data_IF_770150484631
#
_entry.id   IF_770150484631
#
_cell.length_a   1.000
_cell.length_b   1.000
_cell.length_c   1.000
_cell.angle_alpha   90.00
_cell.angle_beta   90.00
_cell.angle_gamma   90.00
#
_symmetry.space_group_name_H-M   'P 1'
#
loop_
_entity.id
_entity.type
_entity.pdbx_description
1 polymer ?
#
# COMPACT_ATOMS: atom_id res chain seq x y z
N UNK A 1 3.08 6.87 -25.83
CA UNK A 1 3.40 7.42 -24.80
C UNK A 1 1.45 8.28 -25.02
N UNK A 2 0.84 8.63 -23.32
CA UNK A 2 -0.58 9.41 -23.13
C UNK A 2 -0.26 10.27 -22.58
N UNK A 3 0.09 11.67 -23.07
CA UNK A 3 0.84 12.75 -22.27
C UNK A 3 1.92 13.82 -22.61
N UNK A 4 1.39 15.26 -22.67
CA UNK A 4 2.50 16.39 -23.28
C UNK A 4 3.31 16.22 -23.12
N UNK A 5 4.45 15.36 -22.33
CA UNK A 5 6.11 14.97 -22.11
C UNK A 5 6.65 13.78 -23.04
N UNK A 6 8.14 13.85 -23.26
CA UNK A 6 8.61 12.88 -23.82
C UNK A 6 9.06 12.14 -23.13
N UNK A 7 9.02 12.52 -21.80
CA UNK A 7 8.67 10.93 -21.00
C UNK A 7 7.68 10.10 -20.56
N UNK A 8 8.21 8.71 -20.27
CA UNK A 8 7.23 7.71 -20.15
C UNK A 8 6.85 8.10 -18.37
N UNK A 9 5.81 8.16 -17.93
CA UNK A 9 4.85 7.53 -16.64
C UNK A 9 6.37 7.42 -15.47
N UNK A 10 7.03 6.58 -15.70
CA UNK A 10 7.77 6.13 -14.48
C UNK A 10 8.86 7.00 -14.88
N UNK A 11 9.28 7.59 -15.81
CA UNK A 11 10.53 8.98 -16.10
C UNK A 11 10.27 9.68 -15.76
N UNK A 12 8.98 10.50 -14.73
CA UNK A 12 8.82 11.76 -14.84
C UNK A 12 7.87 12.00 -16.09
N UNK A 13 7.18 11.35 -16.88
CA UNK A 13 6.14 11.79 -17.88
C UNK A 13 4.93 11.70 -16.92
N UNK A 14 4.01 12.40 -17.82
CA UNK A 14 2.45 12.36 -17.34
C UNK A 14 2.08 13.25 -16.45
N UNK A 15 1.03 14.10 -16.44
CA UNK A 15 0.33 15.07 -16.15
C UNK A 15 0.46 15.01 -14.26
N UNK A 16 1.35 16.47 -13.59
CA UNK A 16 1.72 16.78 -12.32
C UNK A 16 1.13 17.60 -11.53
N UNK A 17 0.85 17.38 -10.12
CA UNK A 17 -0.13 18.03 -9.57
C UNK A 17 0.08 19.47 -9.24
N UNK A 18 -1.07 19.84 -9.64
CA UNK A 18 -1.34 21.04 -9.48
C UNK A 18 -1.38 22.09 -8.10
N UNK A 19 -0.41 21.27 -7.04
CA UNK A 19 -0.77 21.85 -5.96
C UNK A 19 0.09 22.35 -5.66
N UNK A 20 0.52 24.11 -5.26
CA UNK A 20 2.11 24.59 -5.09
C UNK A 20 3.13 23.71 -4.28
N UNK A 21 4.46 23.85 -5.04
CA UNK A 21 5.26 22.79 -4.55
C UNK A 21 5.49 21.48 -4.71
N UNK A 22 4.56 21.08 -5.44
CA UNK A 22 3.93 19.08 -5.39
C UNK A 22 4.50 18.64 -6.37
N UNK A 23 5.70 18.55 -6.73
CA UNK A 23 6.07 17.11 -7.96
C UNK A 23 5.79 16.04 -7.44
N UNK A 24 4.25 15.77 -7.41
CA UNK A 24 3.88 14.30 -7.33
C UNK A 24 3.13 14.13 -8.60
N UNK A 25 3.03 12.79 -9.34
CA UNK A 25 1.91 12.49 -10.39
C UNK A 25 0.39 12.86 -9.65
N UNK A 26 -0.06 13.57 -10.16
CA UNK A 26 -1.52 13.56 -10.54
C UNK A 26 -2.21 12.04 -11.12
N UNK A 27 -3.26 11.80 -10.18
CA UNK A 27 -3.98 10.63 -10.04
C UNK A 27 -5.00 10.64 -10.89
N UNK A 28 -5.93 12.17 -10.77
CA UNK A 28 -7.02 12.63 -11.78
C UNK A 28 -6.36 14.08 -12.58
N UNK A 29 -7.22 14.43 -13.16
CA UNK A 29 -6.85 15.69 -13.80
C UNK A 29 -6.12 16.81 -13.03
N UNK A 30 -5.98 16.97 -11.88
CA UNK A 30 -5.37 18.41 -10.79
C UNK A 30 -4.45 17.28 -9.88
N UNK A 31 -4.92 16.83 -8.92
CA UNK A 31 -4.31 16.37 -8.08
C UNK A 31 -3.42 15.08 -7.52
N UNK A 32 -2.09 14.83 -6.71
CA UNK A 32 -2.27 13.67 -6.50
C UNK A 32 -3.10 12.76 -5.24
N UNK A 33 -2.76 11.75 -5.18
CA UNK A 33 -3.40 10.91 -4.10
C UNK A 33 -3.42 11.73 -2.40
N UNK A 34 -2.21 12.48 -2.04
CA UNK A 34 -2.05 13.26 -0.83
C UNK A 34 -3.12 14.57 -0.89
N UNK A 35 -3.23 15.16 -2.28
CA UNK A 35 -3.88 16.53 -2.16
C UNK A 35 -5.26 15.98 -2.86
N UNK A 36 -6.05 15.12 -3.01
CA UNK A 36 -7.17 14.70 -2.73
C UNK A 36 -7.71 14.42 -4.34
N UNK A 37 -6.06 13.52 -5.13
CA UNK A 37 -6.38 12.83 -5.86
C UNK A 37 -6.79 11.23 -6.03
N UNK A 38 -7.60 10.75 -6.57
CA UNK A 38 -8.45 9.51 -6.83
C UNK A 38 -9.51 9.57 -6.64
N UNK A 39 -10.49 8.18 -6.81
CA UNK A 39 -11.50 7.87 -6.25
C UNK A 39 -11.40 8.11 -4.84
N UNK A 40 -12.30 8.66 -3.93
CA UNK A 40 -12.86 8.50 -2.71
C UNK A 40 -13.68 7.88 -2.19
N UNK A 41 -13.20 7.58 -1.08
CA UNK A 41 -14.41 6.70 0.02
C UNK A 41 -15.80 7.30 -0.24
N UNK A 42 -16.81 6.70 -0.43
CA UNK A 42 -18.13 6.87 -0.66
C UNK A 42 -18.92 7.27 1.01
N UNK A 43 -18.33 7.02 1.77
CA UNK A 43 -18.85 6.87 3.22
C UNK A 43 -18.09 8.78 3.70
N UNK A 44 -19.60 9.49 4.14
CA UNK A 44 -19.98 11.21 4.26
C UNK A 44 -18.71 11.55 4.66
N UNK A 45 -18.10 10.61 6.08
CA UNK A 45 -17.27 10.88 6.86
C UNK A 45 -15.51 10.38 6.70
N UNK A 46 -15.42 10.07 5.27
CA UNK A 46 -14.27 9.19 4.78
C UNK A 46 -13.52 9.53 4.40
N UNK A 47 -12.34 10.94 4.24
CA UNK A 47 -11.31 11.35 3.07
C UNK A 47 -10.26 10.35 2.53
N UNK A 48 -10.38 8.89 3.37
CA UNK A 48 -9.19 7.94 2.49
C UNK A 48 -9.75 7.54 0.92
N UNK A 49 -8.79 7.32 0.26
CA UNK A 49 -9.01 7.05 -1.18
C UNK A 49 -9.81 5.19 -0.65
N UNK A 50 -11.04 5.70 -2.18
CA UNK A 50 -10.91 3.95 -2.23
C UNK A 50 -10.58 3.21 -2.74
N UNK A 51 -10.66 1.84 -2.97
CA UNK A 51 -9.78 0.54 -3.17
C UNK A 51 -10.22 -0.37 -4.45
N UNK A 52 -9.42 -0.56 -5.34
CA UNK A 52 -9.90 -0.66 -6.64
C UNK A 52 -10.91 -0.23 -7.23
N UNK A 53 -12.07 -1.25 -7.91
CA UNK A 53 -13.14 -0.53 -8.46
C UNK A 53 -14.16 -0.04 -7.94
N UNK A 54 -14.04 -0.17 -6.29
CA UNK A 54 -15.35 -0.09 -5.44
C UNK A 54 -15.15 1.85 -5.02
N UNK A 55 -16.55 2.25 -4.54
CA UNK A 55 -16.35 3.29 -4.05
C UNK A 55 -15.87 3.27 -2.82
N UNK A 56 -15.28 2.51 -2.01
CA UNK A 56 -15.37 2.63 -0.67
C UNK A 56 -13.69 2.29 -0.52
N UNK A 57 -13.11 2.67 1.12
CA UNK A 57 -11.66 2.65 1.24
C UNK A 57 -11.81 1.17 1.82
N UNK A 58 -10.65 0.59 2.34
CA UNK A 58 -10.56 -0.74 3.04
C UNK A 58 -11.60 -1.35 4.49
N UNK A 59 -11.43 0.19 4.82
CA UNK A 59 -12.16 -0.09 6.38
C UNK A 59 -13.73 0.09 5.90
N UNK A 60 -14.27 0.83 5.24
CA UNK A 60 -15.34 0.76 4.87
C UNK A 60 -15.95 -0.34 3.62
N UNK A 61 -14.97 -1.87 3.64
CA UNK A 61 -15.77 -2.88 2.51
C UNK A 61 -14.57 -2.50 1.28
N UNK A 62 -13.93 -1.57 0.84
CA UNK A 62 -13.50 -1.38 -0.36
C UNK A 62 -12.35 -2.23 -0.43
N UNK A 63 -12.01 -2.98 -2.02
CA UNK A 63 -11.37 -3.51 -2.55
C UNK A 63 -11.81 -5.13 -2.24
N UNK A 64 -11.16 -6.29 -2.94
CA UNK A 64 -11.34 -7.58 -3.48
C UNK A 64 -11.87 -7.94 -1.16
N UNK A 65 -12.70 -9.28 -1.22
CA UNK A 65 -13.14 -9.54 0.08
C UNK A 65 -12.78 -11.19 -0.26
N UNK A 66 -12.61 -11.90 1.02
CA UNK A 66 -12.59 -13.08 1.07
C UNK A 66 -13.48 -14.23 0.80
N UNK A 67 -13.80 -14.85 -0.11
CA UNK A 67 -14.74 -15.88 -0.70
C UNK A 67 -15.33 -16.68 0.45
N UNK A 68 -14.69 -16.98 1.51
CA UNK A 68 -15.52 -17.62 2.51
C UNK A 68 -16.85 -17.00 2.95
N UNK A 69 -18.08 -17.46 2.83
CA UNK A 69 -18.45 -16.84 3.48
C UNK A 69 -18.72 -16.72 5.03
N UNK A 70 -19.37 -15.20 5.49
CA UNK A 70 -18.89 -14.68 7.10
C UNK A 70 -18.13 -13.95 7.22
N UNK A 71 -16.56 -14.01 6.27
CA UNK A 71 -15.58 -13.48 6.45
C UNK A 71 -15.50 -12.01 5.77
N UNK A 72 -15.52 -11.23 6.77
CA UNK A 72 -15.21 -9.72 6.16
C UNK A 72 -14.01 -8.91 6.39
N UNK A 73 -12.86 -10.15 6.19
CA UNK A 73 -11.40 -10.24 5.80
C UNK A 73 -10.55 -9.42 4.45
N UNK A 74 -10.12 -8.69 3.66
CA UNK A 74 -9.76 -8.59 2.76
C UNK A 74 -9.33 -9.52 1.84
N UNK A 75 -9.15 -9.90 0.88
CA UNK A 75 -8.47 -10.97 -0.07
C UNK A 75 -7.12 -10.42 -0.18
N UNK A 76 -6.26 -11.36 -0.49
CA UNK A 76 -4.96 -10.93 -0.76
C UNK A 76 -5.00 -10.72 -2.38
N UNK A 77 -4.08 -9.91 -3.39
CA UNK A 77 -4.40 -9.35 -4.47
C UNK A 77 -4.32 -10.36 -5.68
N UNK A 78 -3.90 -11.71 -5.33
CA UNK A 78 -3.80 -12.77 -6.50
C UNK A 78 -4.92 -14.01 -6.26
N UNK A 79 -5.57 -13.82 -5.14
CA UNK A 79 -6.23 -14.93 -4.55
C UNK A 79 -7.89 -14.49 -3.91
N UNK A 80 -8.58 -15.23 -4.17
CA UNK A 80 -10.13 -14.83 -3.46
C UNK A 80 -10.28 -14.71 -2.03
N UNK A 81 -9.11 -15.61 -1.21
CA UNK A 81 -8.61 -15.49 -0.24
C UNK A 81 -8.26 -14.34 0.99
N UNK A 82 -8.67 -14.14 2.48
CA UNK A 82 -7.67 -13.70 2.95
C UNK A 82 -6.78 -14.73 3.62
N UNK A 83 -5.58 -13.73 4.46
CA UNK A 83 -4.51 -14.90 5.01
C UNK A 83 -4.80 -15.69 6.12
N UNK A 84 -5.63 -15.95 6.45
CA UNK A 84 -6.41 -17.06 7.17
C UNK A 84 -7.12 -17.72 6.38
N UNK A 85 -7.81 -17.66 5.58
CA UNK A 85 -7.90 -18.61 5.05
C UNK A 85 -7.17 -19.33 3.37
N UNK A 86 -5.82 -19.24 3.54
CA UNK A 86 -5.04 -19.73 2.46
C UNK A 86 -4.94 -18.87 1.41
N UNK A 87 -5.34 -17.52 1.49
CA UNK A 87 -4.74 -16.30 1.03
C UNK A 87 -3.07 -16.38 0.88
N UNK A 88 -2.41 -15.46 -0.25
CA UNK A 88 -1.24 -15.50 -0.95
C UNK A 88 -0.60 -16.64 -0.54
N UNK A 89 0.86 -16.03 -1.47
CA UNK A 89 1.72 -17.58 -1.67
C UNK A 89 2.13 -18.06 -0.61
N UNK A 90 2.04 -19.57 -0.17
CA UNK A 90 2.54 -20.17 0.61
C UNK A 90 4.20 -20.65 0.63
N UNK A 91 4.80 -20.56 2.06
CA UNK A 91 6.18 -20.79 2.12
C UNK A 91 7.14 -21.86 1.30
N UNK A 92 7.52 -22.53 0.31
CA UNK A 92 8.16 -23.76 0.30
C UNK A 92 9.00 -24.02 0.72
N UNK A 93 9.00 -23.81 1.60
CA UNK A 93 10.00 -25.06 3.16
C UNK A 93 8.81 -26.18 3.48
N UNK A 94 9.43 -27.04 3.60
CA UNK A 94 8.93 -28.60 3.83
C UNK A 94 8.44 -28.08 5.27
N UNK A 95 6.72 -28.53 5.18
CA UNK A 95 5.84 -28.72 6.34
C UNK A 95 5.59 -26.99 6.87
N UNK A 96 6.16 -26.21 6.36
CA UNK A 96 5.55 -24.54 6.88
C UNK A 96 4.73 -23.93 6.33
N UNK A 97 3.19 -24.29 6.88
CA UNK A 97 2.34 -23.46 6.57
C UNK A 97 2.21 -21.41 5.97
N UNK A 98 3.32 -20.92 6.31
CA UNK A 98 3.61 -19.90 6.43
C UNK A 98 3.04 -19.24 5.36
N UNK A 99 2.98 -17.72 5.04
CA UNK A 99 2.91 -17.49 4.24
C UNK A 99 4.15 -16.39 3.88
N UNK A 100 4.44 -16.77 2.45
CA UNK A 100 5.74 -16.11 1.75
C UNK A 100 5.94 -15.01 1.67
N UNK A 101 7.18 -13.58 1.65
CA UNK A 101 7.13 -12.35 1.97
C UNK A 101 8.15 -11.99 0.87
N UNK A 102 7.47 -10.53 0.31
CA UNK A 102 8.09 -10.33 -0.90
C UNK A 102 8.14 -10.59 -2.26
N UNK A 103 8.92 -10.70 -3.09
CA UNK A 103 9.27 -11.21 -4.22
C UNK A 103 9.80 -12.99 -3.75
N UNK A 104 9.98 -13.64 -2.87
CA UNK A 104 10.54 -14.44 -2.26
C UNK A 104 9.33 -15.54 -2.19
N UNK A 105 9.89 -17.09 -2.10
CA UNK A 105 9.05 -18.35 -2.04
C UNK A 105 8.86 -18.36 -0.47
N UNK A 106 10.21 -17.78 0.35
CA UNK A 106 9.80 -18.37 1.82
C UNK A 106 9.58 -17.51 2.54
N UNK A 107 8.74 -17.57 3.85
CA UNK A 107 8.67 -16.85 4.60
C UNK A 107 9.22 -16.03 5.46
N UNK A 108 9.29 -15.03 6.32
CA UNK A 108 10.10 -14.04 7.30
C UNK A 108 11.27 -15.32 8.08
N UNK A 109 10.76 -16.39 8.70
CA UNK A 109 11.76 -17.12 9.39
C UNK A 109 12.64 -18.56 8.02
N UNK A 110 12.44 -18.52 7.53
CA UNK A 110 12.94 -19.14 6.46
C UNK A 110 13.54 -18.54 5.12
N UNK A 111 14.30 -17.14 5.06
CA UNK A 111 14.71 -16.53 4.27
C UNK A 111 13.75 -15.33 3.63
N UNK A 112 12.42 -15.06 3.77
CA UNK A 112 11.38 -14.52 3.43
C UNK A 112 11.69 -12.82 3.66
N UNK A 113 11.31 -12.26 2.36
CA UNK A 113 11.56 -10.83 2.86
C UNK A 113 12.74 -10.25 2.64
N UNK A 114 13.33 -8.42 2.98
CA UNK A 114 14.72 -8.18 2.56
C UNK A 114 14.90 -8.00 4.42
N UNK A 115 16.41 -8.20 4.22
CA UNK A 115 17.12 -8.10 5.49
C UNK A 115 17.88 -6.59 5.82
N UNK A 116 17.68 -6.40 7.11
CA UNK A 116 18.41 -5.24 7.89
C UNK A 116 19.40 -4.63 6.81
N UNK A 117 20.07 -3.66 6.46
CA UNK A 117 21.10 -2.83 6.17
C UNK A 117 22.06 -2.91 7.41
N UNK A 118 22.00 -3.17 8.11
CA UNK A 118 22.80 -3.42 9.41
C UNK A 118 23.62 -4.17 9.12
N UNK A 119 25.14 -4.21 9.30
CA UNK A 119 25.98 -5.41 9.46
C UNK A 119 25.34 -5.85 11.06
N UNK A 120 25.70 -7.76 11.05
CA UNK A 120 25.53 -8.54 11.88
C UNK A 120 23.83 -8.37 12.16
N UNK A 121 23.12 -7.93 11.97
CA UNK A 121 21.66 -7.88 11.78
C UNK A 121 20.54 -8.86 10.83
N UNK A 122 19.90 -9.64 11.46
CA UNK A 122 19.28 -10.38 10.66
C UNK A 122 18.23 -10.56 10.55
N UNK A 123 18.07 -9.43 10.90
CA UNK A 123 16.01 -9.17 11.28
C UNK A 123 15.66 -8.23 9.87
N UNK A 124 14.32 -8.83 9.92
CA UNK A 124 13.69 -8.07 8.61
C UNK A 124 13.21 -6.56 8.09
N UNK A 125 13.82 -6.30 7.34
CA UNK A 125 13.50 -4.90 7.15
C UNK A 125 12.16 -4.43 6.88
N UNK A 126 11.74 -3.66 7.11
CA UNK A 126 10.62 -2.70 7.19
C UNK A 126 10.89 -1.34 6.44
N UNK A 127 9.91 -1.48 5.28
CA UNK A 127 9.25 -0.21 4.62
C UNK A 127 11.00 0.44 3.53
N UNK A 128 11.19 0.98 3.07
CA UNK A 128 11.89 1.37 1.70
C UNK A 128 13.44 2.05 2.09
N UNK A 129 13.62 1.86 3.50
CA UNK A 129 15.04 2.23 4.10
C UNK A 129 15.91 0.96 3.96
N UNK A 130 15.16 -0.36 4.09
CA UNK A 130 15.92 -1.87 4.16
C UNK A 130 16.44 -1.82 5.79
N UNK A 131 15.90 -1.23 6.55
CA UNK A 131 16.26 -1.05 7.87
C UNK A 131 15.17 -1.84 8.92
N UNK A 132 15.43 -3.06 9.55
CA UNK A 132 14.30 -3.47 10.87
C UNK A 132 13.52 -2.48 11.76
N UNK A 133 12.85 -2.94 12.09
CA UNK A 133 11.74 -1.79 13.33
C UNK A 133 12.75 -1.26 14.42
N UNK A 134 14.05 -2.13 14.82
CA UNK A 134 14.72 -1.10 15.71
C UNK A 134 15.40 -0.16 15.37
N UNK A 135 16.22 -0.28 14.09
CA UNK A 135 17.21 0.17 13.12
C UNK A 135 16.66 1.55 12.35
N UNK A 136 15.19 1.31 12.10
CA UNK A 136 14.85 2.18 11.06
C UNK A 136 13.50 2.79 11.78
N UNK A 137 13.64 4.15 13.16
CA UNK A 137 12.68 5.20 13.41
C UNK A 137 12.04 5.54 12.35
N UNK A 138 11.50 5.90 11.61
CA UNK A 138 10.75 6.61 11.24
C UNK A 138 8.90 6.41 11.71
N UNK A 139 8.33 7.70 12.57
CA UNK A 139 7.54 7.58 13.04
C UNK A 139 6.57 7.37 11.82
N UNK A 140 5.19 7.10 11.80
CA UNK A 140 4.52 7.38 10.46
C UNK A 140 4.08 8.26 10.68
N UNK A 141 3.90 9.11 9.86
CA UNK A 141 3.23 10.22 9.93
C UNK A 141 1.68 9.58 9.43
N UNK A 142 1.22 9.88 10.91
CA UNK A 142 -0.34 9.39 10.82
C UNK A 142 -0.70 10.40 9.64
N UNK A 143 -1.76 10.04 8.67
CA UNK A 143 -2.26 10.80 7.58
C UNK A 143 -3.52 11.18 8.70
N UNK A 144 -3.62 12.26 9.74
CA UNK A 144 -4.41 13.19 10.19
C UNK A 144 -4.87 13.88 8.95
N UNK A 145 -5.88 14.27 8.92
CA UNK A 145 -6.86 14.72 7.59
C UNK A 145 -6.38 16.42 8.13
N UNK A 146 -5.10 17.01 7.26
CA UNK A 146 -5.22 18.78 7.04
C UNK A 146 -6.61 19.04 6.84
N UNK A 147 -7.32 19.22 7.86
CA UNK A 147 -8.44 19.33 8.56
C UNK A 147 -8.58 20.46 9.81
N UNK A 148 -7.17 20.77 9.75
CA UNK A 148 -7.23 22.09 10.87
C UNK A 148 -8.42 23.21 10.24
N UNK A 149 -9.22 23.66 10.93
CA UNK A 149 -10.38 24.41 11.10
C UNK A 149 -9.23 25.48 10.84
N UNK A 150 -9.37 26.04 9.75
CA UNK A 150 -9.87 27.50 9.33
C UNK A 150 -11.27 27.95 9.66
N UNK A 151 -10.92 27.96 11.20
CA UNK A 151 -11.95 29.23 11.67
C UNK A 151 -11.54 30.58 11.67
N UNK A 152 -12.14 31.04 11.25
CA UNK A 152 -11.88 32.54 11.43
C UNK A 152 -12.71 33.11 13.12
#
# INVERSE_FOLDING_TARGET
>A
AQGPTRFCIAHGGGRRCTFPGCDKGARDKFFCAAHGGGKRCANSECCKSAVGGSNLCTMHGGGKRCAIEGCSKSAQASTNLCVRHGGGKKCTYSGCSKVARGRTTYCAAHGGGVRCKIEACNRVAIGKMQLCRAHGHLGKSNNYCAGDKVSA
#
